data_IF_900250297232
#
_entry.id   IF_900250297232
#
_cell.length_a   1.000
_cell.length_b   1.000
_cell.length_c   1.000
_cell.angle_alpha   90.00
_cell.angle_beta   90.00
_cell.angle_gamma   90.00
#
_symmetry.space_group_name_H-M   'P 1'
#
loop_
_entity.id
_entity.type
_entity.pdbx_description
1 polymer ?
#
# COMPACT_ATOMS: atom_id res chain seq x y z
N UNK A 1 3.69 16.13 -15.01
CA UNK A 1 2.15 15.56 -14.88
C UNK A 1 1.95 16.17 -13.51
N UNK A 2 1.00 16.78 -13.35
CA UNK A 2 0.57 17.34 -11.92
C UNK A 2 -0.61 15.85 -10.97
N UNK A 3 -0.36 15.25 -10.22
CA UNK A 3 -1.03 14.21 -10.03
C UNK A 3 -2.20 14.86 -8.70
N UNK A 4 -3.43 14.33 -8.38
CA UNK A 4 -4.42 14.35 -7.25
C UNK A 4 -4.37 13.53 -6.58
N UNK A 5 -4.21 13.59 -5.40
CA UNK A 5 -4.50 12.04 -4.43
C UNK A 5 -5.40 12.44 -3.82
N UNK A 6 -6.54 11.71 -3.51
CA UNK A 6 -7.95 11.07 -2.72
C UNK A 6 -7.60 9.81 -2.01
N UNK A 7 -8.72 9.86 -1.08
CA UNK A 7 -8.85 8.81 0.02
C UNK A 7 -9.37 7.48 -0.94
N UNK A 8 -9.24 6.43 -0.26
CA UNK A 8 -10.25 5.47 -0.78
C UNK A 8 -11.16 5.64 -0.01
N UNK A 9 -12.47 5.59 -0.58
CA UNK A 9 -13.78 5.83 0.28
C UNK A 9 -15.17 5.59 -1.06
N UNK A 10 -16.33 5.92 -0.42
CA UNK A 10 -17.02 5.29 -1.25
C UNK A 10 -17.56 6.24 -2.40
N UNK A 11 -17.05 7.16 -2.98
CA UNK A 11 -17.26 8.47 -3.47
C UNK A 11 -15.80 8.26 -4.76
N UNK A 12 -14.78 7.28 -4.48
CA UNK A 12 -13.15 7.17 -5.06
C UNK A 12 -13.64 5.19 -5.27
N UNK A 13 -14.73 4.69 -4.76
CA UNK A 13 -14.80 3.40 -5.21
C UNK A 13 -14.89 2.74 -6.61
N UNK A 14 -15.35 3.47 -7.58
CA UNK A 14 -15.76 3.50 -8.55
C UNK A 14 -14.06 3.53 -9.55
N UNK A 15 -13.29 4.60 -9.24
CA UNK A 15 -12.38 4.51 -9.64
C UNK A 15 -11.24 3.35 -9.52
N UNK A 16 -11.29 3.16 -8.00
CA UNK A 16 -10.16 2.04 -7.33
C UNK A 16 -10.66 0.50 -8.66
N UNK A 17 -12.31 0.55 -8.89
CA UNK A 17 -12.52 -0.82 -8.95
C UNK A 17 -11.97 -0.63 -10.69
N UNK A 18 -12.34 0.37 -11.33
CA UNK A 18 -12.11 0.77 -12.65
C UNK A 18 -10.21 0.23 -12.98
N UNK A 19 -9.95 0.59 -12.05
CA UNK A 19 -8.16 0.11 -12.23
C UNK A 19 -7.88 -1.09 -11.67
N UNK A 20 -8.41 -1.56 -10.85
CA UNK A 20 -8.40 -3.26 -10.60
C UNK A 20 -8.70 -3.67 -11.62
N UNK A 21 -9.92 -3.71 -12.14
CA UNK A 21 -10.89 -4.47 -13.35
C UNK A 21 -9.77 -4.37 -14.75
N UNK A 22 -9.41 -3.03 -15.04
CA UNK A 22 -8.40 -3.14 -16.39
C UNK A 22 -7.14 -3.79 -16.18
N UNK A 23 -6.94 -3.89 -14.82
CA UNK A 23 -5.51 -4.54 -14.98
C UNK A 23 -5.73 -6.24 -13.96
N UNK A 24 -6.83 -6.89 -14.45
CA UNK A 24 -7.08 -8.30 -14.14
C UNK A 24 -7.26 -8.64 -12.68
N UNK A 25 -7.61 -7.50 -11.58
CA UNK A 25 -8.39 -7.80 -10.60
C UNK A 25 -7.15 -7.34 -9.83
N UNK A 26 -5.39 -7.23 -10.64
CA UNK A 26 -4.32 -7.08 -9.62
C UNK A 26 -4.11 -8.00 -9.24
N UNK A 27 -2.59 -8.40 -8.92
CA UNK A 27 -1.67 -9.86 -8.50
C UNK A 27 -2.57 -11.02 -8.58
N UNK A 28 -3.35 -11.30 -10.03
CA UNK A 28 -3.80 -12.71 -10.08
C UNK A 28 -6.24 -12.18 -9.50
N UNK A 29 -5.99 -11.62 -9.18
CA UNK A 29 -7.47 -11.00 -8.63
C UNK A 29 -7.35 -11.17 -6.88
N UNK A 30 -6.38 -10.37 -6.32
CA UNK A 30 -6.01 -9.91 -5.23
C UNK A 30 -6.91 -8.57 -4.23
N UNK A 31 -7.69 -7.94 -5.77
CA UNK A 31 -8.05 -6.65 -5.44
C UNK A 31 -7.56 -5.81 -4.01
N UNK A 32 -5.96 -5.92 -3.83
CA UNK A 32 -5.64 -5.40 -2.75
C UNK A 32 -6.01 -5.95 -1.55
N UNK A 33 -6.53 -7.36 -1.41
CA UNK A 33 -7.13 -8.10 0.05
C UNK A 33 -5.88 -8.90 0.80
N UNK A 34 -4.82 -9.03 -0.09
CA UNK A 34 -3.77 -10.43 0.57
C UNK A 34 -3.61 -9.54 2.01
N UNK A 35 -3.17 -8.44 2.46
CA UNK A 35 -3.12 -8.09 4.26
C UNK A 35 -4.11 -8.13 5.14
N UNK A 36 -5.64 -8.18 4.08
CA UNK A 36 -7.08 -8.21 4.92
C UNK A 36 -7.18 -9.88 5.64
N UNK A 37 -7.82 -9.45 6.58
CA UNK A 37 -8.03 -11.13 7.15
C UNK A 37 -8.98 -11.99 6.23
N UNK A 38 -10.05 -11.56 5.54
CA UNK A 38 -10.77 -12.59 4.71
C UNK A 38 -10.27 -12.33 3.17
N UNK A 39 -9.14 -12.55 3.02
CA UNK A 39 -8.74 -12.65 1.30
C UNK A 39 -8.80 -13.95 0.98
N UNK A 40 -9.29 -14.00 0.11
CA UNK A 40 -9.76 -15.30 -0.77
C UNK A 40 -8.14 -15.75 -1.60
N UNK A 41 -7.35 -16.49 -1.52
CA UNK A 41 -6.33 -17.01 -2.59
C UNK A 41 -6.89 -17.50 -3.96
N UNK A 42 -7.94 -17.74 -4.09
CA UNK A 42 -8.79 -18.40 -5.34
C UNK A 42 -10.14 -17.77 -5.87
N UNK A 43 -10.19 -16.71 -5.48
CA UNK A 43 -11.54 -16.20 -6.07
C UNK A 43 -11.45 -14.70 -5.89
N UNK A 44 -11.34 -13.82 -7.15
CA UNK A 44 -11.31 -12.80 -7.46
C UNK A 44 -12.57 -12.06 -7.09
N UNK A 45 -13.78 -13.09 -7.46
CA UNK A 45 -14.88 -12.09 -7.27
C UNK A 45 -15.24 -12.11 -5.65
N UNK A 46 -14.69 -12.82 -5.09
CA UNK A 46 -15.12 -12.77 -3.37
C UNK A 46 -14.07 -11.55 -3.21
N UNK A 47 -13.20 -11.55 -3.32
CA UNK A 47 -12.00 -10.40 -3.22
C UNK A 47 -12.73 -9.15 -3.69
N UNK A 48 -13.28 -8.46 -4.76
CA UNK A 48 -13.75 -7.63 -5.02
C UNK A 48 -14.69 -7.34 -4.24
N UNK A 49 -15.93 -8.01 -3.68
CA UNK A 49 -17.24 -7.90 -2.94
C UNK A 49 -15.88 -7.72 -1.34
N UNK A 50 -15.31 -8.30 -1.11
CA UNK A 50 -14.51 -8.28 0.11
C UNK A 50 -14.25 -6.60 0.12
N UNK A 51 -13.00 -6.20 -0.52
CA UNK A 51 -12.88 -5.08 -0.81
C UNK A 51 -13.88 -3.57 -0.66
N UNK A 52 -15.09 -3.77 -1.66
CA UNK A 52 -15.95 -2.99 -1.93
C UNK A 52 -16.92 -2.67 -0.16
N UNK A 53 -17.02 -4.30 0.66
CA UNK A 53 -17.33 -4.05 2.37
C UNK A 53 -16.65 -3.43 2.52
N UNK A 54 -15.30 -3.76 2.85
CA UNK A 54 -14.43 -2.86 3.29
C UNK A 54 -14.68 -1.05 3.48
N UNK A 55 -14.29 -0.86 1.99
CA UNK A 55 -14.59 0.37 1.53
C UNK A 55 -15.99 0.92 2.26
N UNK A 56 -17.04 0.66 1.77
CA UNK A 56 -18.68 1.39 2.40
C UNK A 56 -18.65 0.57 3.99
N UNK A 57 -17.76 0.47 4.48
CA UNK A 57 -17.84 0.15 6.13
C UNK A 57 -16.71 1.29 6.77
N UNK A 58 -15.76 2.06 5.67
CA UNK A 58 -14.80 2.74 6.29
C UNK A 58 -13.74 1.79 6.84
N UNK A 59 -13.36 0.64 6.52
CA UNK A 59 -12.39 -0.03 6.98
C UNK A 59 -11.18 -0.72 5.89
N UNK A 60 -11.23 0.36 4.68
CA UNK A 60 -10.31 -0.11 3.94
C UNK A 60 -9.68 1.22 3.93
N UNK A 61 -8.34 1.89 3.77
CA UNK A 61 -7.41 2.72 3.35
C UNK A 61 -6.74 2.70 2.19
N UNK A 62 -6.76 3.90 1.10
CA UNK A 62 -5.86 3.72 0.49
C UNK A 62 -5.53 5.47 -0.17
N UNK A 63 -4.49 5.80 -0.43
CA UNK A 63 -4.18 6.95 -0.86
C UNK A 63 -4.18 6.66 -3.06
N UNK A 64 -4.94 7.22 -3.85
CA UNK A 64 -5.34 6.89 -5.28
C UNK A 64 -4.57 7.84 -6.05
N UNK A 65 -4.32 7.74 -6.41
CA UNK A 65 -3.86 8.73 -8.16
C UNK A 65 -3.82 8.88 -9.09
N UNK A 66 -4.21 10.09 -9.15
CA UNK A 66 -5.50 10.48 -10.21
C UNK A 66 -4.40 11.50 -11.55
N UNK A 67 -4.53 10.87 -12.28
CA UNK A 67 -4.13 11.74 -13.30
C UNK A 67 -4.85 13.01 -14.02
N UNK A 68 -4.26 14.25 -14.77
CA UNK A 68 -4.85 15.23 -15.20
C UNK A 68 -6.29 15.25 -16.18
N UNK A 69 -6.50 13.69 -16.65
CA UNK A 69 -7.73 13.44 -17.07
C UNK A 69 -8.91 12.89 -15.78
N UNK A 70 -8.33 12.74 -14.53
CA UNK A 70 -9.00 12.50 -13.24
C UNK A 70 -9.53 10.68 -13.51
N UNK A 71 -8.44 9.93 -14.12
CA UNK A 71 -8.74 8.46 -14.09
C UNK A 71 -7.54 8.32 -12.83
N UNK A 72 -7.85 6.92 -12.45
CA UNK A 72 -7.00 6.76 -11.17
C UNK A 72 -5.75 5.77 -11.60
N UNK A 73 -4.40 5.44 -11.80
CA UNK A 73 -3.71 5.60 -11.88
C UNK A 73 -2.58 4.37 -11.06
N UNK A 74 -2.95 4.78 -9.95
CA UNK A 74 -2.40 3.83 -8.98
C UNK A 74 -2.44 4.04 -7.25
N UNK A 75 -2.09 3.57 -6.04
CA UNK A 75 -2.38 3.36 -5.02
C UNK A 75 -1.74 3.02 -4.24
N UNK A 76 -1.66 3.35 -2.87
CA UNK A 76 -0.46 3.28 -1.98
C UNK A 76 -1.65 2.74 -0.59
N UNK A 77 -1.77 1.33 -0.42
CA UNK A 77 -2.70 0.74 0.57
C UNK A 77 -2.08 1.08 1.97
N UNK A 78 -2.45 1.84 2.83
CA UNK A 78 -2.55 1.73 4.65
C UNK A 78 -3.73 1.53 5.17
N UNK A 79 -3.24 1.03 6.53
CA UNK A 79 -3.82 1.20 7.55
C UNK A 79 -4.08 0.25 9.01
N UNK A 80 -4.55 0.25 9.65
CA UNK A 80 -4.07 -0.17 10.87
C UNK A 80 -3.66 -1.75 11.40
N UNK A 81 -2.98 -1.98 12.28
CA UNK A 81 -2.35 -3.06 12.17
C UNK A 81 -3.54 -4.73 12.34
N UNK A 82 -5.24 -4.19 13.03
CA UNK A 82 -6.07 -4.61 13.15
C UNK A 82 -6.93 -4.95 11.71
N UNK A 83 -6.58 -3.66 10.92
CA UNK A 83 -7.29 -3.94 9.56
C UNK A 83 -6.45 -4.60 8.62
N UNK A 84 -4.72 -4.62 8.97
CA UNK A 84 -3.61 -5.11 7.87
C UNK A 84 -2.95 -5.85 8.64
N UNK A 85 -3.40 -7.27 9.09
CA UNK A 85 -2.79 -7.94 10.11
C UNK A 85 -1.56 -8.81 9.14
N UNK A 86 -1.84 -9.25 8.23
CA UNK A 86 -1.03 -10.08 6.69
C UNK A 86 0.12 -8.89 6.56
N UNK A 87 1.09 -9.51 6.89
CA UNK A 87 2.66 -8.40 6.15
C UNK A 87 3.62 -9.82 5.71
N UNK A 88 4.60 -9.30 5.06
CA UNK A 88 5.74 -9.81 4.44
C UNK A 88 6.41 -10.31 5.63
N UNK A 89 7.20 -11.72 5.39
CA UNK A 89 7.73 -12.06 6.79
C UNK A 89 7.46 -12.41 7.58
N UNK A 90 6.32 -12.51 8.36
CA UNK A 90 5.25 -12.55 9.41
C UNK A 90 6.47 -13.56 10.23
N UNK A 91 6.56 -14.82 9.55
CA UNK A 91 6.92 -15.38 11.00
C UNK A 91 8.63 -14.79 11.47
N UNK A 92 9.61 -14.01 10.35
CA UNK A 92 10.53 -13.82 10.97
C UNK A 92 10.66 -12.33 11.89
N UNK A 93 9.52 -11.61 10.91
CA UNK A 93 8.91 -10.51 12.28
C UNK A 93 8.22 -10.96 13.52
N UNK A 94 7.39 -11.78 13.84
CA UNK A 94 7.17 -12.46 14.83
C UNK A 94 8.32 -12.54 15.86
N UNK A 95 9.39 -13.30 15.36
CA UNK A 95 10.53 -13.46 16.50
C UNK A 95 11.11 -12.41 17.75
N UNK A 96 10.89 -11.46 16.91
CA UNK A 96 11.55 -10.29 17.11
C UNK A 96 11.06 -8.87 16.95
N UNK A 97 9.52 -8.56 17.09
CA UNK A 97 8.66 -7.61 16.81
C UNK A 97 9.22 -5.92 17.19
N UNK A 98 9.17 -4.83 16.35
CA UNK A 98 9.57 -3.78 17.08
C UNK A 98 8.17 -3.93 17.67
N UNK A 99 8.37 -2.09 18.07
CA UNK A 99 7.31 -1.68 19.11
C UNK A 99 6.06 -1.16 17.97
N UNK A 100 4.49 -1.86 18.59
CA UNK A 100 3.12 -1.59 17.66
C UNK A 100 3.26 -0.61 17.12
N UNK A 101 3.42 -1.13 15.08
CA UNK A 101 2.85 0.27 14.97
C UNK A 101 1.51 1.08 14.93
N UNK A 102 1.36 1.95 14.44
CA UNK A 102 -0.23 2.84 14.75
C UNK A 102 -0.56 2.17 13.50
N UNK A 103 0.14 2.67 12.34
CA UNK A 103 -0.44 2.55 11.67
C UNK A 103 0.36 1.56 10.24
N UNK A 104 0.21 0.67 8.97
CA UNK A 104 0.84 0.15 8.09
C UNK A 104 0.82 0.57 6.52
N UNK A 105 1.66 0.27 6.43
CA UNK A 105 1.83 0.54 4.91
C UNK A 105 2.53 -0.66 4.01
N UNK A 106 1.03 -1.24 2.88
CA UNK A 106 1.15 -2.40 2.83
C UNK A 106 1.39 -3.39 1.57
N UNK A 107 0.73 -2.50 0.49
CA UNK A 107 0.37 -2.51 -0.96
C UNK A 107 0.84 -1.41 -1.71
N UNK A 108 1.33 -1.67 -2.91
CA UNK A 108 1.12 -0.22 -4.30
C UNK A 108 0.61 -0.93 -5.56
N UNK A 109 0.22 -0.48 -6.15
CA UNK A 109 0.02 -0.67 -7.18
C UNK A 109 0.33 0.12 -8.41
N UNK A 110 0.76 0.16 -9.21
CA UNK A 110 0.45 1.47 -10.49
C UNK A 110 0.49 0.46 -11.82
N UNK A 111 -0.83 1.30 -12.37
CA UNK A 111 -0.78 0.75 -13.71
C UNK A 111 0.14 0.31 -14.67
N UNK A 112 0.43 -0.27 -15.28
CA UNK A 112 1.25 -0.65 -16.33
C UNK A 112 2.03 0.17 -17.27
N UNK A 113 0.86 1.16 -17.78
CA UNK A 113 1.22 2.19 -19.10
C UNK A 113 2.14 3.26 -18.16
N UNK A 114 1.73 3.45 -16.58
CA UNK A 114 2.10 4.64 -16.35
C UNK A 114 3.48 4.36 -15.22
N UNK A 115 3.83 3.52 -15.34
CA UNK A 115 5.08 3.27 -14.71
C UNK A 115 6.20 4.24 -14.94
N UNK A 116 7.32 4.47 -14.09
CA UNK A 116 8.31 5.35 -14.05
C UNK A 116 7.88 6.66 -14.13
N UNK A 117 6.72 6.87 -13.88
CA UNK A 117 5.92 8.56 -14.07
C UNK A 117 5.73 9.24 -12.73
N UNK A 118 6.62 8.18 -11.20
CA UNK A 118 6.30 8.88 -9.84
C UNK A 118 5.15 8.65 -9.15
N UNK A 119 4.29 7.77 -9.98
CA UNK A 119 3.24 7.59 -9.27
C UNK A 119 3.21 6.90 -7.94
N UNK A 120 4.14 5.74 -7.91
CA UNK A 120 4.41 5.33 -6.39
C UNK A 120 4.90 6.24 -5.65
N UNK A 121 5.30 7.59 -5.88
CA UNK A 121 6.16 8.76 -4.65
C UNK A 121 4.87 9.45 -4.60
N UNK A 122 4.35 9.72 -5.48
CA UNK A 122 2.96 10.66 -5.16
C UNK A 122 1.98 10.10 -4.19
N UNK A 123 1.48 8.62 -4.57
CA UNK A 123 0.92 7.49 -3.37
C UNK A 123 1.03 7.45 -2.48
N UNK A 124 2.37 7.50 -2.13
CA UNK A 124 3.17 7.07 -0.77
C UNK A 124 3.12 8.93 0.19
N UNK A 125 3.58 9.48 -0.56
CA UNK A 125 3.24 11.33 0.07
C UNK A 125 1.94 10.98 0.37
N UNK A 126 0.74 10.95 -0.76
CA UNK A 126 -0.26 11.28 -0.28
C UNK A 126 -0.98 10.30 1.02
N UNK A 127 -0.50 8.96 1.04
CA UNK A 127 -0.92 8.02 2.42
C UNK A 127 -0.69 8.70 3.43
N UNK A 128 0.52 9.21 3.74
CA UNK A 128 1.47 9.95 4.55
C UNK A 128 0.57 11.46 5.29
N UNK A 129 0.35 11.98 4.14
CA UNK A 129 -0.81 13.26 4.02
C UNK A 129 -1.78 12.85 5.22
N UNK A 130 -2.69 11.76 4.31
CA UNK A 130 -4.00 10.92 5.15
C UNK A 130 -3.53 10.76 6.32
N UNK A 131 -2.64 10.11 7.20
CA UNK A 131 -2.49 9.56 8.04
C UNK A 131 -2.07 10.84 9.07
N UNK A 132 -1.52 11.82 8.84
CA UNK A 132 -1.65 13.05 9.79
C UNK A 132 -3.20 13.72 9.63
N UNK A 133 -3.26 13.57 9.10
CA UNK A 133 -4.50 14.09 9.41
C UNK A 133 -5.40 13.10 10.18
N UNK A 134 -5.38 11.77 9.83
CA UNK A 134 -6.36 11.01 10.73
C UNK A 134 -5.36 11.22 12.20
N UNK A 135 -4.81 11.55 13.15
CA UNK A 135 -4.28 11.88 13.86
C UNK A 135 -2.38 11.35 13.93
N UNK A 136 -1.57 11.07 12.94
CA UNK A 136 -0.19 10.40 12.86
C UNK A 136 -0.12 9.61 13.48
N UNK A 137 1.10 9.15 13.82
CA UNK A 137 1.60 7.97 15.00
C UNK A 137 2.70 7.19 13.86
N UNK A 138 3.06 6.08 14.46
CA UNK A 138 4.04 5.17 14.03
C UNK A 138 3.74 4.67 12.78
N UNK A 139 4.16 4.70 11.64
CA UNK A 139 3.92 4.11 10.59
C UNK A 139 5.29 3.30 10.23
N UNK A 140 4.89 1.72 10.09
CA UNK A 140 5.78 1.03 9.35
C UNK A 140 5.33 0.00 8.09
N UNK A 141 6.33 -0.06 7.49
CA UNK A 141 6.31 -0.70 6.59
C UNK A 141 7.53 -2.24 6.22
N UNK A 142 7.11 -2.80 5.34
CA UNK A 142 8.31 -4.11 5.25
C UNK A 142 8.35 -3.38 3.28
N UNK A 143 9.79 -3.36 3.46
CA UNK A 143 10.07 -3.51 1.70
C UNK A 143 11.34 -3.86 1.64
N UNK A 144 11.82 -4.08 0.16
CA UNK A 144 12.49 -4.64 -0.48
C UNK A 144 13.78 -3.95 -0.58
N UNK A 145 14.93 -4.10 -0.57
CA UNK A 145 16.37 -3.24 -1.18
C UNK A 145 16.10 -3.85 -2.66
N UNK A 146 16.50 -3.17 -3.53
CA UNK A 146 16.58 -2.95 -5.23
C UNK A 146 18.08 -2.72 -5.67
N UNK A 147 18.95 -1.84 -5.03
CA UNK A 147 20.51 -1.88 -5.67
C UNK A 147 20.87 -2.87 -5.82
N UNK A 148 21.29 -2.89 -7.41
CA UNK A 148 22.25 -3.97 -7.81
C UNK A 148 21.07 -4.93 -7.91
N UNK A 149 19.92 -5.19 -8.23
CA UNK A 149 19.25 -6.44 -8.01
C UNK A 149 18.28 -5.65 -9.87
N UNK A 150 17.84 -6.71 -10.79
CA UNK A 150 16.46 -6.90 -11.54
C UNK A 150 15.39 -7.42 -10.54
N UNK A 151 14.57 -6.32 -9.63
CA UNK A 151 13.49 -6.81 -9.58
C UNK A 151 11.77 -6.68 -10.20
N UNK A 152 11.17 -7.77 -10.27
CA UNK A 152 10.14 -8.20 -10.93
C UNK A 152 9.22 -7.44 -10.16
N UNK A 153 8.31 -6.60 -10.86
CA UNK A 153 7.38 -5.83 -10.90
C UNK A 153 6.47 -6.66 -9.84
N UNK A 154 6.08 -7.62 -9.55
CA UNK A 154 5.00 -8.46 -9.09
C UNK A 154 5.93 -8.66 -7.58
N UNK A 155 6.96 -8.52 -7.08
CA UNK A 155 7.80 -8.52 -6.01
C UNK A 155 7.66 -7.26 -4.81
N UNK A 156 7.44 -6.08 -5.91
CA UNK A 156 7.65 -5.05 -5.13
C UNK A 156 6.41 -4.09 -4.99
N UNK A 157 5.32 -5.30 -4.63
CA UNK A 157 4.03 -4.39 -3.97
C UNK A 157 4.40 -3.75 -3.16
N UNK A 158 5.32 -4.00 -2.38
CA UNK A 158 5.38 -3.43 -1.13
C UNK A 158 6.48 -2.25 -0.93
N UNK A 159 6.63 -1.86 -2.14
CA UNK A 159 7.27 -0.93 -3.09
C UNK A 159 8.91 -0.95 -2.56
N UNK A 160 9.84 0.22 -2.68
CA UNK A 160 11.36 -0.54 -2.42
C UNK A 160 11.47 0.61 -1.04
N UNK A 161 13.03 -0.13 -0.53
CA UNK A 161 13.42 0.82 0.41
C UNK A 161 13.92 2.05 0.35
N UNK A 162 14.43 1.89 -0.63
CA UNK A 162 14.75 3.56 -1.36
C UNK A 162 13.54 4.50 -1.48
N UNK A 163 12.76 3.92 -1.66
CA UNK A 163 11.14 4.87 -2.05
C UNK A 163 11.42 5.65 -0.19
N UNK A 164 11.64 4.62 0.63
CA UNK A 164 10.86 5.00 1.90
C UNK A 164 11.88 5.71 2.55
N UNK A 165 13.23 5.47 2.49
CA UNK A 165 14.31 6.36 2.99
C UNK A 165 13.98 7.78 2.27
N UNK A 166 13.89 7.87 0.99
CA UNK A 166 13.33 9.48 0.18
C UNK A 166 12.24 9.92 0.67
N UNK A 167 11.55 9.52 1.58
CA UNK A 167 10.08 9.86 2.26
C UNK A 167 10.18 9.85 3.91
N UNK A 168 12.05 10.06 4.17
CA UNK A 168 12.02 9.91 5.73
C UNK A 168 12.09 8.79 6.72
N UNK A 169 11.69 7.62 6.08
CA UNK A 169 11.89 6.40 7.00
C UNK A 169 13.06 5.61 6.87
N UNK A 170 13.33 4.98 8.24
CA UNK A 170 14.65 4.63 8.75
C UNK A 170 14.38 3.11 8.33
N UNK A 171 15.77 2.25 8.43
CA UNK A 171 15.27 0.87 8.43
C UNK A 171 15.54 0.24 9.87
N UNK A 172 14.40 -0.65 10.48
CA UNK A 172 14.31 -0.66 11.59
C UNK A 172 15.06 -2.12 12.02
N UNK A 173 14.94 -3.22 11.28
CA UNK A 173 15.48 -4.73 11.31
C UNK A 173 15.29 -5.19 9.90
N UNK A 174 15.88 -6.01 9.58
CA UNK A 174 15.87 -6.84 8.73
C UNK A 174 15.11 -7.98 8.73
N UNK A 175 14.01 -8.36 7.99
CA UNK A 175 13.25 -9.38 7.99
C UNK A 175 13.28 -10.48 7.06
N UNK A 176 14.38 -10.76 6.07
CA UNK A 176 14.09 -11.23 4.89
C UNK A 176 15.73 -11.10 4.42
N UNK A 177 16.48 -12.01 2.92
CA UNK A 177 17.32 -11.88 2.24
C UNK A 177 17.81 -10.18 1.97
N UNK A 178 16.37 -9.69 1.34
CA UNK A 178 16.55 -8.50 1.09
C UNK A 178 15.74 -7.14 1.55
N UNK A 179 14.41 -7.95 2.49
CA UNK A 179 13.36 -7.41 3.14
C UNK A 179 13.76 -6.30 4.07
N UNK A 180 13.43 -5.04 4.59
CA UNK A 180 13.53 -4.40 5.99
C UNK A 180 12.27 -3.92 6.57
N UNK A 181 11.98 -3.86 7.81
CA UNK A 181 10.83 -2.93 8.66
C UNK A 181 11.45 -1.70 8.13
N UNK A 182 10.53 -0.91 7.97
CA UNK A 182 11.00 0.43 7.84
C UNK A 182 9.63 1.06 8.68
N UNK A 183 10.18 2.38 9.39
CA UNK A 183 9.77 2.69 10.55
C UNK A 183 9.73 4.46 10.26
N UNK A 184 8.57 5.17 10.61
CA UNK A 184 8.60 6.66 10.42
C UNK A 184 7.65 7.14 11.28
N UNK A 185 8.07 8.17 12.41
CA UNK A 185 6.28 8.89 12.86
C UNK A 185 6.47 9.84 12.09
N UNK A 186 5.18 10.02 12.28
CA UNK A 186 4.34 11.45 11.56
C UNK A 186 3.18 11.65 12.40
N UNK A 187 3.81 13.03 12.64
CA UNK A 187 2.93 14.31 13.50
C UNK A 187 1.49 14.60 12.67
N UNK A 188 0.61 14.86 13.41
CA UNK A 188 -0.82 15.34 12.60
C UNK A 188 -0.67 16.38 12.49
N UNK A 189 -1.67 16.74 11.56
CA UNK A 189 -2.22 17.94 11.02
C UNK A 189 -3.62 18.55 11.21
#
# INVERSE_FOLDING_TARGET
MRYTIRPLDTATWAAFAELAERNNGVFGGCWCMACHPEVSRTDAAQNRAGKERRVRGGRAHAALVFDDSGTAQGWCQYGSPEELPGIKHKREYDKDPPPPPDWRITCFFVDKKHRGQGIARAALEGALDQIAHLGGGLVEAISEVTAGREAQGRFLFSATVELFEQNGFTRARQVGKHAWIMSRVIEPT
#
